data_IF_296538553197
#
_entry.id   IF_296538553197
#
_cell.length_a   1.000
_cell.length_b   1.000
_cell.length_c   1.000
_cell.angle_alpha   90.00
_cell.angle_beta   90.00
_cell.angle_gamma   90.00
#
_symmetry.space_group_name_H-M   'P 1'
#
loop_
_entity.id
_entity.type
_entity.pdbx_description
1 polymer ?
#
# COMPACT_ATOMS: atom_id res chain seq x y z
N UNK A 1 27.48 -12.87 0.52
CA UNK A 1 26.34 -12.57 1.11
C UNK A 1 25.14 -12.50 0.42
N UNK A 2 24.02 -13.27 0.57
CA UNK A 2 22.76 -13.08 -0.33
C UNK A 2 22.29 -12.09 0.95
N UNK A 3 22.34 -10.70 -0.41
CA UNK A 3 20.93 -9.89 -0.16
C UNK A 3 19.95 -10.67 0.37
N UNK A 4 19.23 -9.84 1.39
CA UNK A 4 17.55 -10.29 2.11
C UNK A 4 17.27 -9.80 1.16
N UNK A 5 16.56 -10.29 0.20
CA UNK A 5 15.61 -9.81 -1.01
C UNK A 5 14.22 -9.57 -0.06
N UNK A 6 14.00 -8.30 0.30
CA UNK A 6 12.48 -8.11 0.97
C UNK A 6 11.86 -8.29 -0.42
N UNK A 7 10.53 -8.97 -0.13
CA UNK A 7 9.58 -9.22 -1.19
C UNK A 7 9.22 -7.21 -1.59
N UNK A 8 9.43 -7.02 -2.81
CA UNK A 8 8.78 -5.46 -3.25
C UNK A 8 7.14 -5.87 -3.17
N UNK A 9 6.66 -6.65 -3.50
CA UNK A 9 4.85 -7.03 -3.20
C UNK A 9 4.45 -7.82 -2.41
N UNK A 10 3.16 -7.77 -2.09
CA UNK A 10 2.61 -8.30 -0.77
C UNK A 10 0.98 -7.99 -1.02
N UNK A 11 0.52 -9.72 -0.64
CA UNK A 11 -0.52 -9.90 -1.29
C UNK A 11 -1.12 -10.60 0.03
N UNK A 12 -2.42 -10.10 0.06
CA UNK A 12 -3.58 -11.24 0.91
C UNK A 12 -4.52 -11.97 0.04
N UNK A 13 -5.03 -13.16 0.05
CA UNK A 13 -5.45 -14.08 -0.96
C UNK A 13 -7.38 -13.71 -0.52
N UNK A 14 -8.07 -13.74 -1.50
CA UNK A 14 -9.98 -13.87 -0.91
C UNK A 14 -10.06 -13.76 -2.22
N UNK A 15 -11.56 -14.62 -1.93
CA UNK A 15 -12.65 -14.79 -2.66
C UNK A 15 -13.04 -14.43 -4.26
N UNK A 16 -12.39 -13.43 -4.27
CA UNK A 16 -12.25 -12.44 -5.91
C UNK A 16 -11.25 -12.46 -6.61
N UNK A 17 -9.55 -12.96 -5.83
CA UNK A 17 -8.54 -12.58 -6.41
C UNK A 17 -7.24 -12.11 -5.64
N UNK A 18 -7.82 -11.87 -4.81
CA UNK A 18 -6.61 -11.07 -3.54
C UNK A 18 -6.29 -9.03 -3.58
N UNK A 19 -6.12 -9.40 -2.63
CA UNK A 19 -5.46 -7.59 -2.88
C UNK A 19 -3.92 -8.25 -2.70
N UNK A 20 -3.26 -6.69 -3.13
CA UNK A 20 -2.10 -6.41 -3.35
C UNK A 20 -1.43 -5.27 -3.51
N UNK A 21 -0.09 -5.01 -2.63
CA UNK A 21 0.45 -3.53 -3.10
C UNK A 21 2.05 -3.93 -3.39
N UNK A 22 2.61 -3.33 -4.24
CA UNK A 22 3.78 -3.42 -4.76
C UNK A 22 4.61 -2.23 -5.12
N UNK A 23 5.47 -2.11 -4.51
CA UNK A 23 6.68 -1.47 -4.38
C UNK A 23 7.55 -1.43 -5.45
N UNK A 24 7.53 -0.46 -6.70
CA UNK A 24 8.05 -0.39 -8.04
C UNK A 24 9.41 0.28 -7.96
N UNK A 25 9.60 1.54 -7.37
CA UNK A 25 10.71 2.25 -7.12
C UNK A 25 10.73 3.18 -6.29
N UNK A 26 12.21 3.29 -5.26
CA UNK A 26 12.39 3.80 -4.43
C UNK A 26 13.24 5.08 -4.75
N UNK A 27 13.16 6.13 -4.57
CA UNK A 27 14.09 7.56 -4.29
C UNK A 27 13.80 8.69 -3.38
N UNK A 28 14.45 10.32 -3.35
CA UNK A 28 14.75 10.61 -2.21
C UNK A 28 13.55 10.99 -1.82
N UNK A 29 13.26 10.48 -0.68
CA UNK A 29 11.84 10.55 0.32
C UNK A 29 10.62 10.12 -0.28
N UNK A 30 10.52 9.16 -1.70
CA UNK A 30 9.52 8.84 -2.48
C UNK A 30 9.16 7.50 -2.87
N UNK A 31 8.59 7.04 -2.94
CA UNK A 31 8.31 5.43 -3.33
C UNK A 31 6.94 5.31 -4.57
N UNK A 32 7.22 4.74 -5.72
CA UNK A 32 5.95 4.25 -6.45
C UNK A 32 5.29 3.23 -5.94
N UNK A 33 4.26 3.09 -5.80
CA UNK A 33 3.27 2.56 -4.74
C UNK A 33 2.39 1.97 -5.71
N UNK A 34 1.73 0.68 -6.21
CA UNK A 34 1.43 0.24 -7.15
C UNK A 34 0.33 -0.78 -6.59
N UNK A 35 -1.26 -0.69 -6.01
CA UNK A 35 -2.46 -1.07 -5.12
C UNK A 35 -3.08 -1.79 -6.34
N UNK A 36 -3.81 -3.36 -6.44
CA UNK A 36 -4.13 -3.86 -6.64
C UNK A 36 -5.28 -4.92 -6.19
N UNK A 37 -6.15 -5.17 -7.07
CA UNK A 37 -7.46 -6.60 -6.56
C UNK A 37 -7.45 -7.23 -7.83
N UNK A 38 -7.25 -8.26 -7.47
CA UNK A 38 -7.56 -9.49 -8.59
C UNK A 38 -6.70 -9.13 -10.12
N UNK A 39 -7.38 -8.68 -11.46
CA UNK A 39 -7.06 -8.13 -12.10
C UNK A 39 -6.61 -6.55 -12.48
N UNK A 40 -7.13 -5.88 -11.15
CA UNK A 40 -7.75 -4.53 -11.34
C UNK A 40 -6.39 -3.28 -10.50
N UNK A 41 -5.96 -2.72 -11.04
CA UNK A 41 -4.87 -1.96 -10.43
C UNK A 41 -6.07 -0.82 -10.20
N UNK A 42 -6.21 -0.83 -8.78
CA UNK A 42 -6.87 0.76 -8.07
C UNK A 42 -5.86 2.11 -7.61
N UNK A 43 -4.70 1.87 -6.95
CA UNK A 43 -3.60 2.79 -7.17
C UNK A 43 -2.28 2.76 -8.21
N UNK A 44 -2.04 3.75 -8.31
CA UNK A 44 -0.79 3.77 -8.37
C UNK A 44 -0.21 5.25 -8.84
N UNK A 45 0.69 5.36 -8.00
CA UNK A 45 1.09 6.88 -7.78
C UNK A 45 2.60 6.82 -6.96
N UNK A 46 3.00 8.07 -6.72
CA UNK A 46 3.92 8.17 -6.14
C UNK A 46 3.94 9.01 -4.53
N UNK A 47 4.17 8.15 -3.54
CA UNK A 47 4.09 8.48 -2.28
C UNK A 47 5.33 8.66 -1.63
N UNK A 48 5.08 9.65 -0.18
CA UNK A 48 6.42 9.64 0.82
C UNK A 48 6.73 8.54 1.27
N UNK A 49 7.65 8.11 1.17
CA UNK A 49 8.54 6.56 2.03
C UNK A 49 7.95 6.66 3.31
N UNK A 50 7.91 8.06 4.20
CA UNK A 50 7.15 8.16 5.35
C UNK A 50 5.60 7.48 5.69
N UNK A 51 4.92 7.96 5.19
CA UNK A 51 3.73 7.46 4.52
C UNK A 51 3.27 5.72 4.35
N UNK A 52 4.23 5.13 3.78
CA UNK A 52 4.50 3.41 3.23
C UNK A 52 5.21 3.10 4.41
N UNK A 53 5.86 4.03 5.26
CA UNK A 53 6.41 3.20 6.48
C UNK A 53 5.36 3.27 7.76
N UNK A 54 4.38 3.73 7.89
CA UNK A 54 3.36 4.34 8.73
C UNK A 54 2.26 3.18 7.96
N UNK A 55 1.80 3.08 7.38
CA UNK A 55 1.17 1.81 6.16
C UNK A 55 1.60 0.64 6.41
N UNK A 56 2.64 0.10 7.08
CA UNK A 56 3.32 -1.27 6.63
C UNK A 56 3.37 -1.59 8.21
N UNK A 57 3.88 -0.47 9.25
CA UNK A 57 3.74 -0.70 10.39
C UNK A 57 2.47 -0.90 11.08
N UNK A 58 0.95 -0.20 10.64
CA UNK A 58 -0.63 -0.42 11.20
C UNK A 58 -0.40 -2.05 10.28
N UNK A 59 -0.26 -2.46 9.26
CA UNK A 59 -0.30 -3.33 8.55
C UNK A 59 0.28 -4.64 9.17
N UNK A 60 1.30 -4.63 9.80
CA UNK A 60 2.14 -5.54 10.23
C UNK A 60 1.49 -6.00 11.65
N UNK A 61 0.76 -4.95 12.45
CA UNK A 61 0.18 -4.90 13.82
C UNK A 61 -0.83 -5.72 13.41
N UNK A 62 -1.50 -5.82 12.73
CA UNK A 62 -2.83 -6.62 12.13
C UNK A 62 -2.90 -7.81 12.63
N UNK A 63 -4.61 -8.36 12.47
CA UNK A 63 -4.59 -9.60 13.08
C UNK A 63 -4.40 -10.59 11.65
N UNK A 64 -2.97 -11.33 11.29
CA UNK A 64 -2.73 -12.08 10.18
C UNK A 64 -1.76 -11.14 9.76
N UNK A 65 -1.10 -10.15 10.21
CA UNK A 65 -0.49 -9.49 9.41
C UNK A 65 -0.99 -8.83 8.32
N UNK A 66 0.28 -8.23 7.21
CA UNK A 66 -0.19 -7.74 6.47
C UNK A 66 -1.11 -8.31 5.39
N UNK A 67 -1.11 -9.67 4.82
CA UNK A 67 -2.21 -10.42 4.33
C UNK A 67 -3.43 -10.50 4.90
N UNK A 68 -3.59 -10.13 6.04
CA UNK A 68 -4.60 -10.25 7.09
C UNK A 68 -5.18 -9.06 6.78
N UNK A 69 -4.65 -7.71 7.12
CA UNK A 69 -5.08 -6.45 6.65
C UNK A 69 -5.50 -5.94 5.48
N UNK A 70 -5.23 -6.60 3.99
CA UNK A 70 -5.39 -6.56 3.33
C UNK A 70 -6.50 -7.57 2.25
N UNK A 71 -7.02 -8.54 3.09
CA UNK A 71 -8.20 -9.45 3.49
C UNK A 71 -9.05 -8.41 3.95
N UNK A 72 -9.10 -8.07 4.84
CA UNK A 72 -9.65 -7.12 6.06
C UNK A 72 -10.52 -6.16 4.67
N UNK A 73 -9.36 -5.77 4.61
CA UNK A 73 -9.84 -4.28 3.96
C UNK A 73 -10.09 -4.29 1.98
N UNK A 74 -10.34 -5.56 1.65
CA UNK A 74 -10.70 -6.11 0.22
C UNK A 74 -12.12 -5.55 -0.11
N UNK A 75 -11.73 -4.75 -1.17
CA UNK A 75 -12.95 -4.23 -2.46
C UNK A 75 -14.13 -4.10 -1.33
N UNK A 76 -14.12 -3.25 -0.56
CA UNK A 76 -15.41 -2.56 0.05
C UNK A 76 -15.20 -1.11 0.20
N UNK A 77 -16.34 -0.47 -0.15
CA UNK A 77 -16.50 1.62 0.12
C UNK A 77 -15.26 1.85 0.79
N UNK A 78 -14.77 1.13 2.33
CA UNK A 78 -13.86 1.57 2.90
C UNK A 78 -12.60 1.22 2.47
N UNK A 79 -12.23 0.82 1.48
CA UNK A 79 -10.28 0.36 1.34
C UNK A 79 -10.10 2.05 0.67
N UNK A 80 -10.86 2.86 0.56
CA UNK A 80 -10.26 4.19 0.36
C UNK A 80 -9.25 4.54 1.41
N UNK A 81 -9.27 4.14 2.72
CA UNK A 81 -8.52 4.67 3.49
C UNK A 81 -6.82 4.45 3.23
N UNK A 82 -6.80 3.03 2.37
CA UNK A 82 -5.46 3.08 1.79
C UNK A 82 -5.19 3.56 0.75
N UNK A 83 -6.11 4.47 0.37
CA UNK A 83 -6.01 5.15 -1.11
C UNK A 83 -6.25 6.43 -1.20
N UNK A 84 -6.68 7.19 0.30
CA UNK A 84 -6.13 8.38 0.26
C UNK A 84 -4.85 9.53 0.15
N UNK A 85 -5.18 9.99 -0.64
CA UNK A 85 -3.79 10.86 -0.96
C UNK A 85 -3.19 11.38 0.35
N UNK A 86 -2.12 11.17 0.71
CA UNK A 86 -1.97 12.24 2.15
C UNK A 86 -2.45 13.55 1.95
N UNK A 87 -2.87 13.79 2.47
CA UNK A 87 -3.42 15.10 2.42
C UNK A 87 -2.33 16.35 2.23
N UNK A 88 -2.21 16.98 0.90
CA UNK A 88 -1.60 17.27 0.08
C UNK A 88 -1.55 19.09 0.95
N UNK A 89 -0.86 19.60 1.70
CA UNK A 89 -0.95 20.79 2.54
C UNK A 89 -1.43 21.71 1.48
N UNK A 90 -2.36 21.81 1.51
CA UNK A 90 -2.68 23.37 1.10
C UNK A 90 -1.50 24.29 0.65
N UNK A 91 -0.50 24.64 0.14
CA UNK A 91 0.23 25.83 0.01
C UNK A 91 -0.56 26.86 0.05
N UNK A 92 -0.80 27.19 0.94
CA UNK A 92 -1.19 28.63 1.29
C UNK A 92 -1.80 29.35 0.30
N UNK A 93 -3.41 29.64 0.24
CA UNK A 93 -3.70 30.42 -1.03
C UNK A 93 -3.47 32.07 -0.11
N UNK A 94 -2.29 32.51 -1.05
CA UNK A 94 -1.72 34.03 -1.50
C UNK A 94 -2.86 34.55 -1.76
#
# INVERSE_FOLDING_TARGET
MAKHKCPNRFSGEGARGGSFFEIEETWEGNTHLIVGHSCVIVHNADIPITWLAELIAIATEHKDGIAGFLQEHNWSGDSYALMCDPVKEQKGAA
#
